data_IF_599849099876
#
_entry.id   IF_599849099876
#
_cell.length_a   1.000
_cell.length_b   1.000
_cell.length_c   1.000
_cell.angle_alpha   90.00
_cell.angle_beta   90.00
_cell.angle_gamma   90.00
#
_symmetry.space_group_name_H-M   'P 1'
#
loop_
_entity.id
_entity.type
_entity.pdbx_description
1 polymer ?
#
# COMPACT_ATOMS: atom_id res chain seq x y z
N UNK A 1 -2.51 12.97 -14.22
CA UNK A 1 -3.17 12.92 -12.35
C UNK A 1 -3.57 12.04 -11.49
N UNK A 2 -4.86 11.66 -11.68
CA UNK A 2 -5.89 11.04 -10.86
C UNK A 2 -5.13 9.59 -10.98
N UNK A 3 -4.82 9.17 -12.09
CA UNK A 3 -4.62 7.98 -12.08
C UNK A 3 -3.39 7.65 -11.54
N UNK A 4 -1.89 8.29 -11.38
CA UNK A 4 -1.16 8.47 -10.37
C UNK A 4 -1.04 8.72 -8.88
N UNK A 5 -2.79 9.02 -8.43
CA UNK A 5 -2.93 9.67 -7.20
C UNK A 5 -3.56 8.00 -6.88
N UNK A 6 -4.29 7.38 -7.42
CA UNK A 6 -5.37 6.00 -7.32
C UNK A 6 -4.18 5.57 -6.83
N UNK A 7 -3.24 5.09 -8.00
CA UNK A 7 -2.14 3.92 -7.48
C UNK A 7 -1.64 3.93 -6.95
N UNK A 8 -0.78 5.34 -6.57
CA UNK A 8 -0.28 5.27 -4.94
C UNK A 8 -0.81 5.19 -3.72
N UNK A 9 -2.73 5.68 -3.66
CA UNK A 9 -2.67 5.42 -2.85
C UNK A 9 -3.56 4.09 -2.87
N UNK A 10 -3.63 3.16 -3.40
CA UNK A 10 -4.23 1.57 -3.39
C UNK A 10 -2.95 0.97 -2.73
N UNK A 11 -1.66 1.84 -3.54
CA UNK A 11 -0.13 0.87 -3.08
C UNK A 11 -0.12 0.72 -1.32
N UNK A 12 -0.55 1.95 -1.23
CA UNK A 12 0.08 2.17 0.45
C UNK A 12 -1.07 1.31 1.18
N UNK A 13 -2.54 0.89 0.45
CA UNK A 13 -3.78 0.49 1.49
C UNK A 13 -3.13 -1.21 1.40
N UNK A 14 -3.03 -1.34 0.09
CA UNK A 14 -2.76 -3.28 -0.08
C UNK A 14 -1.65 -3.49 0.52
N UNK A 15 -0.40 -2.73 0.91
CA UNK A 15 0.49 -2.71 1.73
C UNK A 15 0.20 -3.20 3.49
N UNK A 16 -0.60 -2.11 3.87
CA UNK A 16 -0.95 -2.59 5.20
C UNK A 16 -2.17 -3.43 5.49
N UNK A 17 -3.11 -3.50 4.43
CA UNK A 17 -3.80 -4.63 4.75
C UNK A 17 -4.53 -6.07 3.41
N UNK A 18 -3.44 -6.31 2.83
CA UNK A 18 -3.65 -6.99 1.83
C UNK A 18 -3.99 -8.44 2.47
N UNK A 19 -3.23 -8.84 3.76
CA UNK A 19 -3.40 -10.20 4.03
C UNK A 19 -5.28 -10.58 4.55
N UNK A 20 -5.52 -8.90 4.27
CA UNK A 20 -7.28 -8.99 5.10
C UNK A 20 -8.27 -9.14 3.19
N UNK A 21 -7.44 -9.69 2.16
CA UNK A 21 -7.82 -9.43 1.30
C UNK A 21 -7.80 -10.82 0.65
N UNK A 22 -8.99 -11.57 -0.04
CA UNK A 22 -9.14 -12.96 -0.37
C UNK A 22 -7.54 -13.46 -1.21
N UNK A 23 -7.28 -14.31 -1.97
CA UNK A 23 -6.06 -14.68 -2.77
C UNK A 23 -6.39 -13.75 -3.90
N UNK A 24 -7.76 -14.38 -4.59
CA UNK A 24 -8.06 -13.62 -5.66
C UNK A 24 -7.94 -12.47 -5.55
N UNK A 25 -8.17 -11.68 -4.98
CA UNK A 25 -8.79 -10.57 -4.80
C UNK A 25 -7.03 -9.40 -4.66
N UNK A 26 -6.18 -10.34 -3.89
CA UNK A 26 -4.61 -9.99 -3.60
C UNK A 26 -3.97 -10.06 -4.93
N UNK A 27 -3.89 -11.20 -5.35
CA UNK A 27 -3.48 -11.24 -6.81
C UNK A 27 -3.61 -10.40 -8.16
N UNK A 28 -4.79 -10.13 -8.09
CA UNK A 28 -5.47 -9.41 -9.27
C UNK A 28 -4.87 -7.78 -9.12
N UNK A 29 -5.50 -7.32 -7.33
CA UNK A 29 -4.89 -6.41 -7.60
C UNK A 29 -2.82 -5.87 -7.40
N UNK A 30 -2.79 -7.08 -7.02
CA UNK A 30 -0.83 -6.78 -7.46
C UNK A 30 -0.53 -6.89 -8.64
N UNK A 31 -1.03 -7.37 -9.53
CA UNK A 31 -0.79 -7.10 -11.08
C UNK A 31 -1.18 -5.92 -11.25
N UNK A 32 -2.49 -5.78 -10.97
CA UNK A 32 -3.22 -4.48 -11.71
C UNK A 32 -2.19 -3.48 -10.76
N UNK A 33 -1.59 -3.09 -9.83
CA UNK A 33 -1.34 -2.10 -9.04
C UNK A 33 0.60 -2.23 -9.06
N UNK A 34 0.95 -3.31 -8.88
CA UNK A 34 2.20 -3.55 -8.85
C UNK A 34 3.27 -3.44 -10.38
N UNK A 35 2.41 -4.58 -11.30
CA UNK A 35 3.44 -5.11 -12.25
C UNK A 35 2.46 -3.94 -13.01
N UNK A 36 1.62 -3.22 -13.16
CA UNK A 36 0.73 -2.48 -14.07
C UNK A 36 0.67 -2.78 -15.33
N UNK A 37 -0.27 -4.33 -14.92
CA UNK A 37 -0.67 -4.87 -16.51
C UNK A 37 -2.42 -4.32 -16.40
N UNK A 38 -2.81 -4.33 -17.53
CA UNK A 38 -4.15 -3.88 -17.79
C UNK A 38 -5.28 -5.19 -17.50
N UNK A 39 -6.21 -4.87 -17.46
CA UNK A 39 -7.70 -5.62 -17.26
C UNK A 39 -7.01 -6.83 -18.39
N UNK A 40 -6.94 -6.70 -19.91
CA UNK A 40 -7.27 -8.14 -20.43
C UNK A 40 -5.92 -8.48 -20.46
N UNK A 41 -4.60 -8.08 -20.10
CA UNK A 41 -3.23 -8.72 -19.79
C UNK A 41 -3.46 -9.44 -18.22
N UNK A 42 -4.38 -9.52 -17.90
CA UNK A 42 -4.83 -10.43 -16.64
C UNK A 42 -5.53 -11.48 -16.73
N UNK A 43 -6.49 -10.98 -17.35
CA UNK A 43 -7.42 -12.05 -17.42
C UNK A 43 -7.05 -13.32 -18.38
N UNK A 44 -6.25 -12.34 -19.39
CA UNK A 44 -5.22 -13.43 -20.09
C UNK A 44 -4.46 -14.39 -19.38
N UNK A 45 -3.27 -13.72 -18.74
CA UNK A 45 -2.51 -14.18 -17.75
C UNK A 45 -3.01 -15.34 -16.58
N UNK A 46 -3.98 -15.07 -16.09
CA UNK A 46 -4.53 -15.76 -15.14
C UNK A 46 -6.06 -17.13 -15.69
N UNK A 47 -6.04 -16.73 -17.11
CA UNK A 47 -7.12 -17.15 -17.37
C UNK A 47 -8.55 -17.63 -17.10
N UNK A 48 -9.00 -15.96 -16.23
CA UNK A 48 -10.43 -15.57 -16.16
C UNK A 48 -10.92 -15.13 -16.84
N UNK A 49 -11.95 -13.84 -16.91
CA UNK A 49 -13.07 -13.48 -17.96
C UNK A 49 -12.32 -11.73 -17.46
N UNK A 50 -12.70 -11.00 -18.64
CA UNK A 50 -12.40 -9.36 -17.72
C UNK A 50 -13.83 -8.87 -17.05
N UNK A 51 -14.22 -9.57 -16.92
CA UNK A 51 -15.30 -9.32 -15.99
C UNK A 51 -15.07 -9.54 -14.58
N UNK A 52 -14.36 -10.90 -14.64
CA UNK A 52 -13.66 -11.69 -13.22
C UNK A 52 -12.85 -10.49 -12.82
N UNK A 53 -11.96 -10.25 -13.48
CA UNK A 53 -10.98 -9.09 -12.95
C UNK A 53 -11.60 -8.31 -12.58
N UNK A 54 -12.44 -7.39 -13.25
CA UNK A 54 -13.40 -5.94 -12.77
C UNK A 54 -13.50 -5.94 -11.73
N UNK A 55 -14.43 -7.36 -11.56
CA UNK A 55 -15.34 -7.34 -10.09
C UNK A 55 -13.86 -7.40 -9.35
N UNK A 56 -13.36 -8.70 -9.33
CA UNK A 56 -12.18 -8.60 -7.94
C UNK A 56 -11.12 -7.10 -7.65
N UNK A 57 -11.69 -6.21 -8.81
CA UNK A 57 -10.16 -5.40 -8.45
C UNK A 57 -11.65 -4.62 -7.59
N UNK A 58 -12.79 -4.16 -8.22
CA UNK A 58 -13.79 -3.19 -7.44
C UNK A 58 -14.32 -3.73 -5.90
N UNK A 59 -14.02 -4.87 -5.67
CA UNK A 59 -14.54 -5.44 -4.87
C UNK A 59 -13.02 -5.26 -3.41
N UNK A 60 -12.24 -5.69 -3.98
CA UNK A 60 -10.71 -5.43 -3.39
C UNK A 60 -10.46 -4.11 -3.05
N UNK A 61 -10.77 -2.92 -3.68
CA UNK A 61 -10.23 -1.67 -3.53
C UNK A 61 -11.64 -1.50 -2.39
N UNK A 62 -13.08 -1.41 -2.68
CA UNK A 62 -13.79 -1.19 -2.01
C UNK A 62 -13.59 -1.71 -0.06
N UNK A 63 -13.12 -2.91 -0.02
CA UNK A 63 -12.65 -3.86 0.69
C UNK A 63 -11.69 -2.75 1.83
N UNK A 64 -10.23 -2.81 1.23
CA UNK A 64 -9.15 -1.93 1.33
C UNK A 64 -9.99 -0.43 1.82
N UNK A 65 -10.74 0.14 1.55
CA UNK A 65 -11.09 1.18 1.53
C UNK A 65 -12.16 1.31 2.94
N UNK A 66 -12.83 0.78 2.52
CA UNK A 66 -13.79 -0.13 4.31
C UNK A 66 -12.85 -0.26 5.72
N UNK A 67 -11.66 -1.06 5.53
CA UNK A 67 -10.58 -1.16 6.17
C UNK A 67 -10.12 0.33 6.80
N UNK A 68 -9.56 1.17 5.87
CA UNK A 68 -8.83 1.70 6.22
C UNK A 68 -9.71 3.10 6.92
N UNK A 69 -10.99 3.12 6.41
CA UNK A 69 -12.09 3.91 7.34
C UNK A 69 -12.36 3.30 8.55
N UNK A 70 -12.21 2.16 8.95
CA UNK A 70 -12.30 1.37 10.49
C UNK A 70 -11.03 1.75 11.36
N UNK A 71 -9.87 1.94 10.70
CA UNK A 71 -8.98 1.03 11.23
C UNK A 71 -8.11 2.75 10.83
N UNK A 72 -7.92 3.36 10.03
CA UNK A 72 -7.61 4.74 9.97
C UNK A 72 -5.72 4.72 9.82
N UNK A 73 -5.20 3.74 9.87
CA UNK A 73 -3.58 2.66 9.41
C UNK A 73 -3.13 4.02 8.86
N UNK A 74 -3.31 4.07 7.83
CA UNK A 74 -2.76 4.57 6.56
C UNK A 74 -2.58 6.40 7.10
N UNK A 75 -3.89 6.48 6.87
CA UNK A 75 -4.13 8.57 8.12
C UNK A 75 -3.20 8.18 9.19
N UNK A 76 -3.18 7.74 10.10
CA UNK A 76 -2.96 7.85 11.17
C UNK A 76 -1.10 7.98 10.76
N UNK A 77 -0.38 7.27 10.04
CA UNK A 77 0.96 6.90 9.52
C UNK A 77 1.13 7.83 9.08
N UNK A 78 0.62 8.23 7.85
CA UNK A 78 1.02 9.97 7.09
C UNK A 78 1.09 11.30 8.40
N UNK A 79 -0.20 10.94 8.92
CA UNK A 79 0.50 12.00 10.29
C UNK A 79 1.70 12.16 10.85
N UNK A 80 2.03 10.61 11.67
CA UNK A 80 2.87 10.58 11.99
C UNK A 80 4.37 11.12 11.16
N UNK A 81 4.40 10.48 10.55
CA UNK A 81 5.25 11.02 8.84
C UNK A 81 5.75 12.35 9.02
N UNK A 82 4.72 12.99 8.74
CA UNK A 82 4.40 14.58 8.49
C UNK A 82 5.09 15.10 9.80
N UNK A 83 5.00 14.72 10.81
CA UNK A 83 5.66 15.06 12.57
C UNK A 83 7.14 14.56 11.97
N UNK A 84 7.50 13.41 12.31
CA UNK A 84 8.77 13.10 12.33
C UNK A 84 9.76 13.81 11.18
N UNK A 85 9.08 14.13 10.02
CA UNK A 85 9.70 14.79 9.11
C UNK A 85 9.75 16.57 9.64
N UNK A 86 8.99 17.02 10.59
CA UNK A 86 9.14 18.62 10.90
C UNK A 86 10.29 18.13 11.97
N UNK A 87 10.33 17.37 12.95
CA UNK A 87 11.16 16.83 13.87
C UNK A 87 12.98 16.80 12.95
N UNK A 88 12.73 16.11 12.00
CA UNK A 88 14.04 16.14 11.30
C UNK A 88 14.63 17.39 10.99
N UNK A 89 13.75 18.43 10.78
CA UNK A 89 14.39 19.78 10.25
C UNK A 89 15.24 20.38 11.87
N UNK A 90 14.72 20.14 12.72
CA UNK A 90 14.80 20.87 14.18
C UNK A 90 15.93 20.20 14.38
N UNK A 91 16.39 19.12 14.56
CA UNK A 91 16.94 18.11 15.18
C UNK A 91 18.74 18.20 14.92
N UNK A 92 19.79 18.65 14.96
CA UNK A 92 20.91 18.73 15.02
C UNK A 92 22.11 17.99 15.18
N UNK A 93 21.64 17.36 16.73
CA UNK A 93 22.47 15.96 17.60
C UNK A 93 22.92 15.12 16.73
N UNK A 94 23.87 14.15 16.68
CA UNK A 94 24.53 13.33 15.81
C UNK A 94 23.49 11.94 16.00
N UNK A 95 22.90 11.79 17.36
CA UNK A 95 21.93 10.98 18.38
C UNK A 95 20.82 10.81 17.65
N UNK A 96 20.42 12.56 18.01
CA UNK A 96 18.73 12.58 17.53
C UNK A 96 18.89 11.94 16.28
N UNK A 97 19.45 12.63 15.54
CA UNK A 97 19.44 12.33 13.35
C UNK A 97 19.05 11.15 13.80
N UNK A 98 20.11 9.87 14.38
CA UNK A 98 19.54 8.47 14.62
C UNK A 98 17.98 8.31 14.79
N UNK A 99 18.00 8.42 15.66
CA UNK A 99 17.17 8.44 16.35
C UNK A 99 15.57 8.71 15.54
N UNK A 100 16.28 9.65 14.75
CA UNK A 100 14.68 10.31 13.93
C UNK A 100 14.71 9.15 12.77
N UNK A 101 15.92 8.96 11.98
CA UNK A 101 15.90 7.92 10.99
C UNK A 101 15.68 6.44 11.19
N UNK A 102 15.63 6.26 12.44
CA UNK A 102 15.21 5.00 13.05
C UNK A 102 13.62 4.96 12.79
N UNK A 103 13.25 6.01 13.46
CA UNK A 103 11.33 6.27 13.34
C UNK A 103 10.92 5.89 11.63
N UNK A 104 11.56 6.87 11.09
CA UNK A 104 11.24 7.11 9.62
C UNK A 104 11.10 5.58 8.91
N UNK A 105 12.45 4.84 9.33
CA UNK A 105 12.82 3.07 8.92
C UNK A 105 11.09 2.51 9.12
N UNK A 106 11.06 2.64 10.50
CA UNK A 106 9.58 2.06 10.98
C UNK A 106 8.33 2.30 10.68
N UNK A 107 7.97 3.56 10.31
CA UNK A 107 7.29 4.02 9.27
C UNK A 107 6.84 3.34 7.70
N UNK A 108 8.27 3.48 7.21
CA UNK A 108 8.11 2.84 5.90
C UNK A 108 8.29 1.17 6.09
N UNK A 109 9.08 0.61 6.59
CA UNK A 109 9.23 -0.50 6.70
C UNK A 109 8.23 -1.41 6.91
N UNK A 110 8.09 -1.14 8.13
CA UNK A 110 6.43 -2.34 8.63
C UNK A 110 6.26 -3.28 7.88
N UNK A 111 4.90 -3.50 7.90
CA UNK A 111 4.60 -4.66 7.35
C UNK A 111 4.92 -5.00 5.90
N UNK A 112 4.82 -3.95 5.23
CA UNK A 112 5.49 -4.14 3.89
C UNK A 112 7.01 -4.93 3.46
N UNK A 113 8.11 -4.60 4.82
CA UNK A 113 9.30 -5.48 4.67
C UNK A 113 9.11 -6.87 4.48
N UNK A 114 7.95 -7.50 4.97
CA UNK A 114 7.91 -9.24 5.01
C UNK A 114 7.50 -9.49 3.79
N UNK A 115 6.66 -8.81 3.10
CA UNK A 115 5.98 -9.31 1.76
C UNK A 115 7.31 -9.14 0.81
N UNK A 116 8.61 -7.99 0.90
CA UNK A 116 9.31 -7.81 0.41
C UNK A 116 10.56 -9.23 0.30
N UNK A 117 10.27 -9.81 1.31
CA UNK A 117 11.50 -10.77 2.03
C UNK A 117 10.91 -12.05 0.59
N UNK A 118 9.66 -11.71 0.40
CA UNK A 118 8.76 -13.27 0.43
C UNK A 118 8.92 -13.40 -1.39
N UNK A 119 9.40 -11.97 -1.53
CA UNK A 119 9.17 -12.44 -3.30
C UNK A 119 11.18 -12.52 -3.90
#
# INVERSE_FOLDING_TARGET
>A
MEKIEKTIRYTKLFNLYSGLLSSAQKEILSDYFFLDLSISEISENRNVSRAAVEDALTKGMKKLESIEETLKCLNKNEKIRAKVEELSQIVDDAEEIKLVKELMEELDNGIWESDWKII
#
